data_IF_829532966149
#
_entry.id   IF_829532966149
#
_cell.length_a   1.000
_cell.length_b   1.000
_cell.length_c   1.000
_cell.angle_alpha   90.00
_cell.angle_beta   90.00
_cell.angle_gamma   90.00
#
_symmetry.space_group_name_H-M   'P 1'
#
loop_
_entity.id
_entity.type
_entity.pdbx_description
1 polymer ?
#
# COMPACT_ATOMS: atom_id res chain seq x y z
N UNK A 1 -13.24 60.55 -13.34
CA UNK A 1 -14.60 59.64 -12.94
C UNK A 1 -14.32 58.42 -11.45
N UNK A 2 -14.84 58.68 -10.30
CA UNK A 2 -14.37 57.81 -9.00
C UNK A 2 -15.46 56.69 -9.44
N UNK A 3 -14.58 55.87 -9.08
CA UNK A 3 -14.88 54.46 -9.19
C UNK A 3 -15.77 54.34 -7.82
N UNK A 4 -17.04 54.52 -7.61
CA UNK A 4 -17.48 54.05 -6.15
C UNK A 4 -18.21 52.36 -6.10
N UNK A 5 -16.73 51.98 -5.38
CA UNK A 5 -16.80 50.54 -5.31
C UNK A 5 -18.09 50.21 -4.19
N UNK A 6 -18.91 49.67 -4.05
CA UNK A 6 -20.03 49.73 -3.41
C UNK A 6 -19.98 48.84 -2.49
N UNK A 7 -19.96 49.77 -1.14
CA UNK A 7 -19.26 49.00 -0.15
C UNK A 7 -20.37 47.26 0.51
N UNK A 8 -21.39 47.31 -0.01
CA UNK A 8 -21.87 46.17 -0.20
C UNK A 8 -21.71 45.24 -0.70
N UNK A 9 -20.90 44.90 -1.86
CA UNK A 9 -20.01 44.20 -2.66
C UNK A 9 -18.83 43.76 -1.87
N UNK A 10 -18.09 44.76 -1.58
CA UNK A 10 -17.19 44.22 -0.52
C UNK A 10 -17.05 43.51 0.48
N UNK A 11 -18.25 43.84 1.31
CA UNK A 11 -19.38 42.97 2.79
C UNK A 11 -19.39 41.70 2.49
N UNK A 12 -19.80 41.56 0.98
CA UNK A 12 -20.64 39.87 0.57
C UNK A 12 -19.27 39.19 0.08
N UNK A 13 -18.22 40.07 -0.12
CA UNK A 13 -17.05 39.03 -0.56
C UNK A 13 -15.84 38.80 0.45
N UNK A 14 -16.12 39.68 1.42
CA UNK A 14 -15.57 39.52 2.71
C UNK A 14 -16.17 38.37 3.66
N UNK A 15 -17.60 38.49 3.50
CA UNK A 15 -18.39 37.17 3.82
C UNK A 15 -18.11 36.39 3.46
N UNK A 16 -18.54 35.92 2.04
CA UNK A 16 -17.52 34.75 1.45
C UNK A 16 -16.13 33.97 1.79
N UNK A 17 -15.21 35.39 2.13
CA UNK A 17 -13.99 34.57 2.29
C UNK A 17 -14.22 34.32 3.32
N UNK A 18 -14.77 34.46 4.41
CA UNK A 18 -15.03 34.20 5.94
C UNK A 18 -15.05 33.28 5.85
N UNK A 19 -16.04 32.61 5.38
CA UNK A 19 -16.91 31.23 5.37
C UNK A 19 -16.06 30.65 4.88
N UNK A 20 -15.69 30.40 3.45
CA UNK A 20 -14.53 29.70 3.22
C UNK A 20 -13.24 29.58 4.08
N UNK A 21 -12.92 30.55 4.54
CA UNK A 21 -11.56 29.75 5.18
C UNK A 21 -11.98 29.46 6.87
N UNK A 22 -13.53 29.37 7.56
CA UNK A 22 -14.05 28.84 8.33
C UNK A 22 -14.15 27.60 7.68
N UNK A 23 -14.72 27.18 7.06
CA UNK A 23 -14.71 25.81 6.48
C UNK A 23 -13.29 25.36 6.93
N UNK A 24 -12.84 25.78 5.69
CA UNK A 24 -11.25 25.29 5.54
C UNK A 24 -10.22 25.17 6.84
N UNK A 25 -10.56 25.65 8.06
CA UNK A 25 -9.81 25.96 9.26
C UNK A 25 -11.03 24.36 9.99
N UNK A 26 -12.08 24.58 9.74
CA UNK A 26 -13.04 23.57 10.46
C UNK A 26 -12.53 21.88 9.90
N UNK A 27 -12.35 21.75 8.58
CA UNK A 27 -11.91 20.50 7.82
C UNK A 27 -10.49 20.84 8.11
N UNK A 28 -9.54 21.54 8.49
CA UNK A 28 -8.39 21.22 8.46
C UNK A 28 -8.09 20.93 10.25
N UNK A 29 -8.95 21.63 11.57
CA UNK A 29 -8.65 21.02 12.55
C UNK A 29 -8.67 19.73 12.70
N UNK A 30 -9.57 18.93 12.45
CA UNK A 30 -10.13 17.59 12.74
C UNK A 30 -8.60 16.98 12.23
N UNK A 31 -8.77 17.78 10.80
CA UNK A 31 -7.43 16.26 10.03
C UNK A 31 -6.03 16.56 10.84
N UNK A 32 -5.53 18.01 10.92
CA UNK A 32 -4.37 18.38 11.96
C UNK A 32 -4.47 17.57 13.76
N UNK A 33 -5.32 17.81 14.06
CA UNK A 33 -5.78 16.53 15.45
C UNK A 33 -5.43 15.26 15.29
N UNK A 34 -6.44 14.87 13.96
CA UNK A 34 -5.89 13.19 13.66
C UNK A 34 -4.52 12.87 13.22
N UNK A 35 -4.32 14.17 12.74
CA UNK A 35 -2.45 13.68 12.56
C UNK A 35 -1.53 13.77 13.41
N UNK A 36 -2.13 14.44 14.41
CA UNK A 36 -1.14 14.96 15.66
C UNK A 36 -1.98 13.86 16.87
N UNK A 37 -2.50 13.64 16.79
CA UNK A 37 -3.73 12.91 18.41
C UNK A 37 -3.12 11.20 17.46
N UNK A 38 -2.70 10.65 16.55
CA UNK A 38 -2.52 9.39 16.12
C UNK A 38 -0.81 9.27 15.80
N UNK A 39 -0.20 10.55 16.62
CA UNK A 39 1.07 9.55 17.05
C UNK A 39 0.84 8.60 17.36
N UNK A 40 1.70 7.46 16.87
CA UNK A 40 1.06 6.11 17.48
C UNK A 40 2.17 5.80 18.86
N UNK A 41 1.94 4.99 19.63
CA UNK A 41 3.09 4.60 20.23
C UNK A 41 4.00 4.10 19.26
N UNK A 42 5.36 4.24 19.46
CA UNK A 42 6.05 4.18 18.36
C UNK A 42 5.57 2.73 17.26
N UNK A 43 5.71 3.05 15.96
CA UNK A 43 5.07 1.81 15.26
C UNK A 43 5.93 0.51 15.44
N UNK A 44 7.01 0.13 15.70
CA UNK A 44 8.18 -0.53 15.91
C UNK A 44 8.08 -1.22 17.68
N UNK A 45 7.43 -0.63 18.35
CA UNK A 45 6.85 -1.18 19.98
C UNK A 45 6.07 -2.12 19.69
N UNK A 46 4.90 -1.36 19.22
CA UNK A 46 3.67 -2.84 18.15
C UNK A 46 4.18 -3.59 18.00
N UNK A 47 5.10 -3.66 17.08
CA UNK A 47 5.70 -4.95 15.91
C UNK A 47 6.79 -5.40 16.87
N UNK A 48 7.42 -4.86 17.77
CA UNK A 48 8.39 -5.88 19.08
C UNK A 48 7.50 -6.89 19.51
N UNK A 49 6.26 -6.52 19.72
CA UNK A 49 5.52 -6.90 20.68
C UNK A 49 4.48 -8.19 20.19
N UNK A 50 4.44 -7.85 18.81
CA UNK A 50 3.45 -9.25 18.30
C UNK A 50 3.83 -8.73 16.44
N UNK A 51 3.60 -10.05 15.90
CA UNK A 51 4.13 -9.97 14.52
C UNK A 51 2.91 -9.23 13.63
N UNK A 52 2.93 -8.32 12.76
CA UNK A 52 1.64 -8.06 12.41
C UNK A 52 1.40 -9.23 11.22
N UNK A 53 0.53 -8.62 10.80
CA UNK A 53 -0.74 -8.98 10.05
C UNK A 53 0.11 -9.00 8.70
N UNK A 54 0.13 -10.33 7.54
CA UNK A 54 0.59 -10.48 6.27
C UNK A 54 -0.59 -11.04 5.38
N UNK A 55 -0.80 -10.64 4.06
CA UNK A 55 -1.35 -10.47 2.76
C UNK A 55 -0.51 -11.16 1.84
N UNK A 56 -1.25 -11.80 1.26
CA UNK A 56 -1.11 -12.16 -0.25
C UNK A 56 -1.21 -11.13 -1.43
N UNK A 57 -0.13 -10.70 -1.96
CA UNK A 57 0.28 -9.10 -2.67
C UNK A 57 -1.23 -9.13 -3.91
N UNK A 58 -1.97 -10.72 -4.44
CA UNK A 58 -2.18 -10.79 -5.56
C UNK A 58 -4.04 -10.92 -4.72
N UNK A 59 -3.99 -11.22 -4.04
CA UNK A 59 -5.95 -11.42 -3.48
C UNK A 59 -5.84 -10.58 -2.83
N UNK A 60 -5.06 -10.49 -1.76
CA UNK A 60 -5.25 -9.36 -0.57
C UNK A 60 -5.95 -9.71 0.72
N UNK A 61 -6.13 -11.48 0.39
CA UNK A 61 -6.38 -12.06 1.62
C UNK A 61 -5.08 -12.03 2.89
N UNK A 62 -5.77 -12.45 4.47
CA UNK A 62 -4.88 -12.37 5.17
C UNK A 62 -3.74 -14.26 4.59
N UNK A 63 -2.63 -14.15 4.80
CA UNK A 63 -1.80 -15.04 4.90
C UNK A 63 -2.05 -16.23 5.96
N UNK A 64 -2.88 -17.51 6.06
CA UNK A 64 -3.18 -18.47 6.86
C UNK A 64 -2.54 -18.74 8.21
N UNK A 65 -2.81 -18.67 9.03
CA UNK A 65 -2.07 -18.93 10.39
C UNK A 65 -1.43 -20.08 10.17
N UNK A 66 -1.69 -21.57 9.54
CA UNK A 66 -1.12 -23.16 8.99
C UNK A 66 0.21 -22.60 7.92
N UNK A 67 0.25 -21.65 7.53
CA UNK A 67 1.40 -21.00 6.47
C UNK A 67 2.21 -20.14 7.18
N UNK A 68 2.58 -19.82 8.56
CA UNK A 68 2.75 -18.71 9.39
C UNK A 68 3.76 -19.69 10.26
N UNK A 69 4.92 -19.89 10.42
CA UNK A 69 5.36 -20.85 11.29
C UNK A 69 6.18 -19.49 12.36
N UNK A 70 6.32 -19.42 13.43
CA UNK A 70 6.65 -19.01 15.07
C UNK A 70 8.17 -19.83 15.32
N UNK A 71 9.27 -19.44 15.03
CA UNK A 71 10.39 -20.11 15.28
C UNK A 71 11.26 -19.98 16.34
N UNK A 72 10.96 -20.91 17.21
CA UNK A 72 11.65 -21.24 19.01
C UNK A 72 12.90 -20.12 19.07
N UNK A 73 13.23 -19.22 19.18
CA UNK A 73 14.50 -18.70 19.21
C UNK A 73 15.27 -19.46 19.98
N UNK A 74 15.07 -20.05 20.62
CA UNK A 74 15.70 -20.64 22.02
C UNK A 74 16.41 -22.24 21.52
N UNK A 75 15.64 -22.54 20.47
CA UNK A 75 16.09 -24.17 19.27
C UNK A 75 17.14 -23.89 18.48
N UNK A 76 17.42 -22.42 18.38
CA UNK A 76 18.31 -21.88 16.91
C UNK A 76 19.60 -22.27 17.49
N UNK A 77 20.75 -21.80 16.94
CA UNK A 77 22.23 -21.78 16.80
C UNK A 77 22.93 -20.12 17.37
N UNK A 78 23.66 -19.62 17.89
CA UNK A 78 24.83 -18.57 17.72
C UNK A 78 26.04 -18.41 17.54
N UNK A 79 25.92 -19.23 15.97
CA UNK A 79 27.25 -19.54 15.10
C UNK A 79 26.77 -18.85 14.04
N UNK A 80 28.03 -18.27 13.32
CA UNK A 80 27.83 -18.21 11.94
C UNK A 80 27.63 -18.91 11.11
N UNK A 81 26.78 -19.68 10.43
CA UNK A 81 26.75 -20.72 8.96
C UNK A 81 27.46 -19.87 7.80
N UNK A 82 28.51 -20.63 7.65
CA UNK A 82 29.56 -20.28 6.06
C UNK A 82 28.71 -21.71 5.24
N UNK A 83 28.08 -21.09 4.42
CA UNK A 83 28.00 -22.14 2.97
C UNK A 83 29.51 -22.97 2.57
N UNK A 84 29.37 -24.41 2.59
CA UNK A 84 30.46 -25.08 2.01
C UNK A 84 30.19 -25.61 0.50
N UNK A 85 30.71 -25.28 -0.52
CA UNK A 85 29.84 -25.86 -1.68
C UNK A 85 30.54 -27.05 -2.17
N UNK A 86 31.59 -27.47 -1.50
CA UNK A 86 31.58 -28.79 -1.39
C UNK A 86 30.84 -29.92 -0.81
N UNK A 87 29.83 -29.74 -0.04
CA UNK A 87 28.80 -30.60 0.76
C UNK A 87 27.37 -30.69 0.27
N UNK A 88 26.63 -31.26 0.15
CA UNK A 88 25.35 -31.14 0.20
C UNK A 88 24.63 -30.61 0.94
N UNK A 89 23.59 -29.59 0.34
CA UNK A 89 22.86 -28.01 1.10
C UNK A 89 22.52 -28.89 2.46
N UNK A 90 22.09 -29.75 2.62
CA UNK A 90 20.99 -30.57 4.04
C UNK A 90 22.42 -30.83 4.64
N UNK A 91 23.26 -31.70 4.29
CA UNK A 91 23.99 -32.16 5.47
C UNK A 91 25.46 -30.90 6.15
N UNK A 92 25.10 -29.70 5.10
CA UNK A 92 26.03 -28.59 6.25
C UNK A 92 24.87 -27.93 7.04
N UNK A 93 23.71 -27.62 7.12
CA UNK A 93 22.90 -27.13 7.62
C UNK A 93 22.30 -28.29 8.76
N UNK A 94 22.37 -29.49 8.60
CA UNK A 94 21.95 -30.25 9.86
C UNK A 94 22.84 -30.98 11.14
N UNK A 95 24.40 -30.29 10.82
CA UNK A 95 25.42 -30.63 11.90
C UNK A 95 25.61 -30.33 12.98
N UNK A 96 24.81 -28.92 13.03
CA UNK A 96 24.95 -28.95 14.41
C UNK A 96 23.59 -27.83 14.71
N UNK A 97 23.27 -27.21 15.98
CA UNK A 97 21.98 -27.17 16.53
C UNK A 97 21.14 -26.07 15.46
N UNK A 98 20.16 -26.52 15.04
CA UNK A 98 19.19 -26.09 13.98
C UNK A 98 17.98 -26.50 14.81
N UNK A 99 16.73 -25.66 14.20
CA UNK A 99 15.21 -25.82 14.21
C UNK A 99 15.21 -26.28 12.72
N UNK A 100 13.71 -27.71 13.04
CA UNK A 100 13.15 -27.83 12.16
C UNK A 100 11.86 -27.60 11.84
N UNK A 101 11.14 -27.49 10.95
CA UNK A 101 9.67 -27.19 11.48
C UNK A 101 8.85 -28.58 10.63
N UNK A 102 7.93 -28.65 11.30
CA UNK A 102 6.56 -29.29 10.90
C UNK A 102 6.36 -29.60 9.30
N UNK A 103 6.33 -30.29 8.93
CA UNK A 103 5.77 -30.29 7.73
C UNK A 103 4.34 -29.52 7.35
N UNK A 104 4.73 -28.64 6.58
CA UNK A 104 3.52 -27.61 6.28
C UNK A 104 2.36 -28.24 4.79
N UNK A 105 1.51 -28.68 5.05
CA UNK A 105 0.88 -28.51 3.54
C UNK A 105 0.92 -27.63 2.82
N UNK A 106 0.59 -27.69 1.56
CA UNK A 106 1.08 -26.69 0.43
C UNK A 106 0.62 -27.12 -0.70
N UNK A 107 -0.68 -27.05 -1.36
CA UNK A 107 -1.09 -26.78 -2.33
C UNK A 107 -0.67 -25.67 -3.21
N UNK A 108 0.19 -25.98 -4.39
CA UNK A 108 0.59 -25.10 -5.49
C UNK A 108 -0.23 -25.43 -7.13
N UNK A 109 -0.51 -24.33 -7.31
CA UNK A 109 -0.83 -24.56 -8.97
C UNK A 109 0.21 -23.64 -9.91
N UNK A 110 0.66 -22.90 -9.20
CA UNK A 110 1.74 -22.12 -9.96
C UNK A 110 3.55 -22.58 -10.45
N UNK A 111 3.76 -23.52 -9.50
CA UNK A 111 4.73 -24.32 -9.70
C UNK A 111 5.96 -23.59 -9.11
N UNK A 112 5.92 -22.21 -8.19
CA UNK A 112 6.63 -21.86 -7.38
C UNK A 112 5.90 -21.66 -6.20
N UNK A 113 6.47 -21.09 -5.26
CA UNK A 113 6.37 -20.58 -3.68
C UNK A 113 7.41 -19.46 -3.66
N UNK A 114 6.84 -18.36 -2.26
CA UNK A 114 7.12 -17.03 -1.94
C UNK A 114 7.70 -17.59 -0.26
N UNK A 115 8.89 -17.30 0.07
CA UNK A 115 9.35 -17.22 1.61
C UNK A 115 9.64 -16.48 1.96
N UNK A 116 8.75 -15.77 2.45
CA UNK A 116 9.14 -14.64 4.02
C UNK A 116 9.93 -14.68 5.55
N UNK A 117 10.39 -13.96 5.54
CA UNK A 117 11.00 -14.00 6.78
C UNK A 117 10.89 -12.98 7.60
N UNK A 118 10.10 -12.95 8.68
CA UNK A 118 10.22 -11.54 9.84
C UNK A 118 10.56 -11.89 10.86
N UNK A 119 10.68 -10.33 11.71
CA UNK A 119 11.42 -10.51 12.98
C UNK A 119 11.36 -9.26 13.98
N UNK A 120 11.31 -9.46 14.95
CA UNK A 120 11.33 -8.28 16.10
C UNK A 120 12.03 -8.53 17.09
N UNK A 121 12.68 -7.46 17.91
CA UNK A 121 13.49 -7.73 19.20
C UNK A 121 13.99 -6.78 19.66
N UNK A 122 14.79 -6.56 20.87
CA UNK A 122 16.04 -5.31 21.23
C UNK A 122 16.91 -6.08 21.02
N UNK A 123 17.68 -4.99 20.89
CA UNK A 123 19.55 -5.12 20.47
C UNK A 123 19.89 -4.19 22.02
N UNK A 124 21.13 -4.48 22.38
CA UNK A 124 22.30 -3.28 23.10
C UNK A 124 23.13 -2.81 22.45
N UNK A 125 23.56 -4.04 21.35
CA UNK A 125 24.40 -3.62 20.34
C UNK A 125 23.92 -3.88 18.86
N UNK A 126 25.00 -3.02 18.46
CA UNK A 126 24.85 -2.95 16.85
C UNK A 126 25.09 -3.54 15.82
N UNK A 127 25.30 -4.85 16.47
CA UNK A 127 25.78 -6.34 15.92
C UNK A 127 24.43 -7.02 15.05
N UNK A 128 24.92 -7.48 13.79
CA UNK A 128 24.46 -7.98 12.97
C UNK A 128 23.45 -9.54 13.39
N UNK A 129 22.32 -9.78 13.31
CA UNK A 129 21.79 -11.35 13.04
C UNK A 129 22.02 -11.43 11.94
N UNK A 130 22.39 -12.62 11.78
CA UNK A 130 22.50 -13.61 10.48
C UNK A 130 21.83 -14.80 10.47
N UNK A 131 20.19 -15.28 9.87
CA UNK A 131 19.67 -16.22 9.76
C UNK A 131 19.28 -16.38 8.46
N UNK A 132 19.60 -18.22 8.72
CA UNK A 132 19.54 -18.81 7.01
C UNK A 132 18.49 -19.90 7.24
N UNK A 133 17.84 -19.82 6.11
CA UNK A 133 16.84 -21.07 6.34
C UNK A 133 16.96 -21.86 4.84
N UNK A 134 16.51 -22.56 5.15
CA UNK A 134 16.93 -23.58 3.72
C UNK A 134 15.29 -25.07 3.83
N UNK A 135 14.44 -24.19 2.38
CA UNK A 135 13.41 -24.84 1.97
C UNK A 135 13.89 -26.25 2.06
N UNK A 136 12.83 -27.21 2.20
CA UNK A 136 13.08 -29.04 2.24
C UNK A 136 11.58 -29.00 1.70
N UNK A 137 11.63 -29.75 -0.22
CA UNK A 137 10.63 -30.14 -0.77
C UNK A 137 10.43 -31.43 -0.52
N UNK A 138 9.15 -32.15 -0.27
CA UNK A 138 8.86 -32.85 0.62
C UNK A 138 7.98 -33.71 -1.22
N UNK A 139 8.29 -34.83 -1.43
CA UNK A 139 7.87 -35.13 -2.63
C UNK A 139 7.67 -36.70 -2.36
N UNK A 140 6.37 -37.29 -2.91
CA UNK A 140 6.44 -38.73 -2.50
C UNK A 140 7.38 -39.57 -1.62
N UNK A 141 7.62 -38.92 -0.69
CA UNK A 141 8.65 -39.64 0.80
C UNK A 141 9.43 -39.40 0.93
N UNK A 142 9.97 -38.44 -0.47
CA UNK A 142 11.27 -37.97 -0.69
C UNK A 142 11.28 -36.52 0.03
N UNK A 143 12.54 -35.96 0.22
CA UNK A 143 13.09 -34.95 0.79
C UNK A 143 14.13 -34.41 0.01
N UNK A 144 14.02 -33.36 -0.51
CA UNK A 144 14.75 -32.61 -1.49
C UNK A 144 15.29 -31.23 -0.98
N UNK A 145 16.58 -30.44 -1.01
CA UNK A 145 16.36 -28.77 -0.90
C UNK A 145 15.17 -28.45 -2.18
N UNK A 146 14.76 -27.17 -1.86
CA UNK A 146 14.11 -26.71 -2.87
C UNK A 146 15.06 -25.51 -3.81
N UNK A 147 14.70 -25.24 -4.73
CA UNK A 147 15.71 -24.70 -5.69
C UNK A 147 15.01 -22.72 -5.98
N UNK A 148 16.04 -21.89 -5.70
CA UNK A 148 15.59 -20.44 -6.07
C UNK A 148 15.11 -20.72 -7.41
N UNK A 149 13.94 -19.81 -7.51
CA UNK A 149 13.92 -19.45 -8.68
C UNK A 149 14.17 -18.44 -9.62
N UNK A 150 15.00 -17.49 -9.01
CA UNK A 150 15.51 -16.69 -9.53
C UNK A 150 17.23 -16.93 -10.55
N UNK A 151 16.95 -16.40 -11.81
CA UNK A 151 18.01 -16.19 -12.71
C UNK A 151 19.30 -16.47 -12.38
N UNK A 152 19.58 -15.04 -11.08
CA UNK A 152 20.81 -14.58 -11.10
C UNK A 152 21.35 -15.68 -9.65
N UNK A 153 20.40 -16.20 -9.26
CA UNK A 153 21.27 -16.73 -7.63
C UNK A 153 20.56 -18.69 -7.72
N UNK A 154 21.77 -19.64 -8.18
CA UNK A 154 21.61 -20.69 -8.10
C UNK A 154 22.55 -21.25 -6.43
N UNK A 155 21.34 -21.18 -6.04
CA UNK A 155 21.00 -21.35 -4.51
C UNK A 155 19.85 -21.89 -3.74
N UNK A 156 20.01 -22.73 -2.91
CA UNK A 156 19.18 -23.22 -2.18
C UNK A 156 18.55 -22.56 -0.18
N UNK A 157 19.81 -21.98 -0.17
CA UNK A 157 19.34 -21.19 1.38
C UNK A 157 19.14 -19.87 0.89
N UNK A 158 18.53 -19.20 1.84
CA UNK A 158 17.82 -17.64 2.02
C UNK A 158 18.72 -17.23 3.16
N UNK A 159 19.39 -16.27 3.18
CA UNK A 159 20.39 -15.81 3.77
C UNK A 159 19.55 -14.23 4.64
N UNK A 160 19.60 -14.01 5.70
CA UNK A 160 18.73 -12.87 6.03
C UNK A 160 19.67 -12.34 6.94
N UNK A 161 19.55 -10.92 7.11
CA UNK A 161 20.20 -10.17 7.75
C UNK A 161 19.66 -8.83 8.35
N UNK A 162 20.06 -8.39 9.96
CA UNK A 162 19.79 -6.99 10.21
C UNK A 162 20.32 -5.86 9.35
N UNK A 163 21.08 -6.20 8.89
CA UNK A 163 22.26 -4.99 8.08
C UNK A 163 21.38 -4.50 6.83
N UNK A 164 20.11 -5.34 6.58
CA UNK A 164 19.45 -5.22 5.42
C UNK A 164 17.97 -4.95 6.06
N UNK A 165 16.99 -4.30 5.49
CA UNK A 165 15.81 -3.92 5.54
C UNK A 165 15.14 -4.03 6.82
N UNK A 166 15.99 -3.39 7.66
CA UNK A 166 15.14 -3.21 8.79
C UNK A 166 15.42 -2.26 9.55
N UNK A 167 14.41 -1.77 10.37
CA UNK A 167 14.16 -0.77 11.11
C UNK A 167 14.85 -0.36 12.73
N UNK A 168 14.91 0.32 12.71
CA UNK A 168 15.75 0.49 14.50
C UNK A 168 15.15 1.95 15.30
N UNK A 169 14.50 1.62 16.17
CA UNK A 169 14.10 3.16 16.94
C UNK A 169 15.18 2.83 18.04
N UNK A 170 16.25 3.98 18.54
CA UNK A 170 16.58 4.13 19.90
C UNK A 170 15.49 3.54 21.18
N UNK A 171 15.63 2.97 22.33
CA UNK A 171 15.36 3.31 23.53
C UNK A 171 16.44 3.78 24.40
N UNK A 172 16.26 4.80 25.05
CA UNK A 172 17.34 5.84 26.31
C UNK A 172 18.57 5.90 25.62
N UNK A 173 18.89 7.04 25.09
CA UNK A 173 20.24 7.69 24.82
C UNK A 173 21.27 6.76 24.15
N UNK A 174 20.32 5.69 23.20
CA UNK A 174 21.92 4.91 22.15
C UNK A 174 22.08 3.84 23.31
N UNK A 175 21.42 3.85 24.05
CA UNK A 175 21.94 2.12 25.30
C UNK A 175 21.18 0.97 24.60
N UNK A 176 19.97 1.34 24.04
CA UNK A 176 19.11 -0.28 23.87
C UNK A 176 18.31 0.02 22.01
N UNK A 177 18.35 -0.59 21.26
CA UNK A 177 17.63 -0.30 20.18
C UNK A 177 16.40 -1.37 19.92
N UNK A 178 15.33 -1.07 19.72
CA UNK A 178 13.79 -2.08 19.35
C UNK A 178 14.52 -1.71 17.92
N UNK A 179 14.29 -3.38 17.35
CA UNK A 179 14.29 -3.19 15.72
C UNK A 179 13.76 -4.69 15.55
N UNK A 180 12.78 -4.34 13.87
CA UNK A 180 12.02 -5.31 13.23
C UNK A 180 12.70 -5.34 11.51
N UNK A 181 12.78 -6.01 11.33
CA UNK A 181 13.58 -6.79 10.45
C UNK A 181 12.26 -7.33 9.45
N UNK A 182 12.01 -6.82 7.86
CA UNK A 182 10.91 -7.16 7.83
C UNK A 182 11.60 -6.98 5.66
N UNK A 183 10.17 -7.76 5.13
CA UNK A 183 10.01 -7.25 3.75
C UNK A 183 11.25 -8.46 2.95
N UNK A 184 12.19 -9.08 3.93
CA UNK A 184 12.65 -10.37 3.40
C UNK A 184 11.91 -11.50 2.62
N UNK A 185 11.95 -11.86 1.51
CA UNK A 185 10.88 -12.52 0.26
C UNK A 185 12.06 -13.03 -0.44
N UNK A 186 12.11 -14.23 -0.57
CA UNK A 186 12.48 -15.56 -1.82
C UNK A 186 11.63 -16.22 -2.09
N UNK A 187 11.60 -16.56 -3.51
CA UNK A 187 10.76 -17.13 -4.56
C UNK A 187 11.67 -18.79 -4.90
N UNK A 188 11.24 -19.57 -4.41
CA UNK A 188 11.32 -20.94 -4.92
C UNK A 188 10.86 -21.68 -5.64
N UNK A 189 11.27 -22.62 -6.36
CA UNK A 189 10.51 -23.33 -7.51
C UNK A 189 10.20 -24.92 -7.01
N UNK A 190 9.23 -25.48 -7.39
CA UNK A 190 8.55 -26.57 -6.66
C UNK A 190 7.65 -27.55 -7.70
N UNK A 191 7.64 -28.54 -7.91
CA UNK A 191 6.84 -29.57 -8.68
C UNK A 191 5.69 -29.15 -8.61
N UNK A 192 4.85 -29.38 -9.37
CA UNK A 192 3.28 -29.24 -9.26
C UNK A 192 2.40 -30.27 -8.26
N UNK A 193 3.12 -31.14 -7.93
CA UNK A 193 2.94 -32.18 -7.08
C UNK A 193 3.43 -32.37 -5.27
N UNK A 194 4.11 -30.36 -5.02
CA UNK A 194 4.85 -31.20 -3.69
C UNK A 194 3.27 -30.79 -2.55
N UNK A 195 3.12 -32.34 -2.16
CA UNK A 195 2.46 -32.39 -0.90
C UNK A 195 2.63 -31.25 0.42
N UNK A 196 4.00 -31.24 0.51
CA UNK A 196 4.30 -30.24 1.82
C UNK A 196 6.16 -29.47 1.85
N UNK A 197 6.02 -28.97 2.32
CA UNK A 197 6.97 -28.43 2.64
C UNK A 197 7.92 -28.52 4.27
N UNK A 198 9.01 -28.34 4.42
CA UNK A 198 9.93 -28.49 5.69
C UNK A 198 10.54 -27.55 5.76
N UNK A 199 11.23 -26.78 6.66
CA UNK A 199 12.44 -25.88 6.88
C UNK A 199 13.39 -25.94 7.54
N UNK A 200 14.45 -25.73 7.49
CA UNK A 200 15.58 -25.75 8.69
C UNK A 200 15.91 -24.22 8.74
N UNK A 201 16.18 -23.74 10.00
CA UNK A 201 16.26 -22.59 10.02
C UNK A 201 17.60 -23.09 11.25
N UNK A 202 19.07 -22.14 11.04
CA UNK A 202 20.30 -21.95 11.50
C UNK A 202 20.20 -19.96 11.51
N UNK A 203 20.54 -19.46 12.83
CA UNK A 203 20.52 -18.50 12.70
C UNK A 203 22.20 -18.00 13.86
N UNK A 204 22.48 -17.17 13.81
CA UNK A 204 23.76 -16.14 14.24
C UNK A 204 22.74 -15.16 15.28
N UNK A 205 23.01 -15.63 16.23
CA UNK A 205 22.64 -14.63 17.76
C UNK A 205 23.17 -14.23 18.15
N UNK A 206 23.79 -12.84 18.03
CA UNK A 206 24.83 -12.16 18.87
C UNK A 206 24.65 -11.87 19.93
N UNK A 207 25.93 -11.85 21.26
CA UNK A 207 25.13 -11.35 22.62
C UNK A 207 24.75 -10.07 22.85
N UNK A 208 23.52 -10.00 23.88
CA UNK A 208 22.86 -9.15 23.82
C UNK A 208 21.61 -8.55 23.49
N UNK A 209 21.70 -9.15 21.68
CA UNK A 209 20.19 -9.27 21.61
C UNK A 209 19.42 -10.24 21.75
N UNK A 210 17.69 -10.39 21.89
CA UNK A 210 17.05 -10.82 22.02
C UNK A 210 16.24 -10.40 20.66
N UNK A 211 15.71 -11.85 20.34
CA UNK A 211 14.58 -11.94 19.58
C UNK A 211 12.54 -12.01 20.21
N UNK A 212 12.22 -11.15 20.00
CA UNK A 212 11.30 -11.49 20.48
C UNK A 212 10.21 -12.36 20.14
N UNK A 213 10.37 -12.61 18.69
CA UNK A 213 9.56 -13.18 17.91
C UNK A 213 10.02 -13.04 16.43
N UNK A 214 10.15 -14.57 15.93
CA UNK A 214 10.57 -14.68 15.18
C UNK A 214 9.43 -15.24 13.43
N UNK A 215 9.50 -15.19 12.60
CA UNK A 215 8.55 -15.94 11.66
C UNK A 215 8.85 -16.39 10.13
N UNK A 216 8.24 -17.19 9.73
CA UNK A 216 8.32 -17.81 8.59
C UNK A 216 7.38 -18.06 7.68
N UNK A 217 6.84 -17.31 6.77
CA UNK A 217 5.93 -17.34 6.10
C UNK A 217 5.91 -17.92 4.54
N UNK A 218 5.04 -18.48 4.24
CA UNK A 218 4.74 -19.22 3.06
C UNK A 218 3.58 -18.76 1.97
N UNK A 219 3.40 -18.38 1.02
CA UNK A 219 2.73 -18.10 -0.07
C UNK A 219 2.68 -18.39 -1.69
N UNK A 220 1.70 -18.69 -2.24
CA UNK A 220 1.49 -19.14 -4.00
C UNK A 220 2.30 -17.71 -4.35
N UNK A 221 2.14 -16.70 -4.04
CA UNK A 221 2.12 -15.07 -4.91
C UNK A 221 2.83 -14.20 -3.68
N UNK A 222 3.72 -13.33 -4.18
CA UNK A 222 4.19 -12.31 -3.11
C UNK A 222 3.51 -11.98 -1.62
N UNK A 223 4.11 -12.14 -0.95
CA UNK A 223 3.90 -11.53 0.78
C UNK A 223 4.16 -10.38 0.79
N UNK A 224 2.62 -9.20 1.13
CA UNK A 224 2.61 -7.92 1.98
C UNK A 224 2.59 -7.88 3.42
N UNK A 225 3.33 -6.55 4.22
CA UNK A 225 2.75 -6.51 5.26
C UNK A 225 1.48 -5.42 5.50
N UNK A 226 1.40 -4.75 4.68
CA UNK A 226 0.12 -3.43 4.32
C UNK A 226 -1.17 -4.49 3.89
N UNK A 227 -1.93 -4.28 3.85
CA UNK A 227 -3.31 -4.55 3.14
C UNK A 227 -3.52 -3.52 2.11
N UNK A 228 -3.10 -4.15 1.19
CA UNK A 228 -3.73 -3.01 -0.40
C UNK A 228 -4.99 -2.19 -0.02
N UNK A 229 -5.18 -1.35 -0.55
CA UNK A 229 -6.79 -1.02 -0.16
C UNK A 229 -7.58 -1.48 -1.22
N UNK A 230 -8.91 -1.92 -1.32
CA UNK A 230 -9.61 -2.24 -2.19
C UNK A 230 -9.80 -1.40 -3.56
N UNK A 231 -9.37 0.09 -2.71
CA UNK A 231 -9.55 1.28 -3.98
C UNK A 231 -7.81 0.85 -4.96
N UNK A 232 -7.07 0.22 -4.91
CA UNK A 232 -5.44 -0.33 -5.38
C UNK A 232 -5.74 -1.23 -6.18
N UNK A 233 -6.73 -1.88 -5.84
CA UNK A 233 -7.35 -3.42 -6.50
C UNK A 233 -7.91 -3.05 -8.37
N UNK A 234 -8.73 -3.98 -8.59
CA UNK A 234 -9.16 -4.13 -9.96
C UNK A 234 -10.52 -4.43 -9.89
N UNK A 235 -10.98 -5.12 -8.92
CA UNK A 235 -11.95 -6.42 -8.37
C UNK A 235 -13.63 -5.60 -8.28
N UNK A 236 -13.94 -4.77 -8.52
CA UNK A 236 -15.16 -3.73 -8.37
C UNK A 236 -15.47 -2.58 -9.89
N UNK A 237 -14.01 -2.62 -10.99
CA UNK A 237 -13.35 -2.13 -11.63
C UNK A 237 -15.06 -1.81 -12.84
N UNK A 238 -15.71 -2.80 -12.78
CA UNK A 238 -16.71 -2.96 -13.76
C UNK A 238 -17.86 -1.84 -13.13
N UNK A 239 -17.94 -2.28 -12.15
CA UNK A 239 -19.41 -1.73 -11.57
C UNK A 239 -19.27 0.27 -11.45
N UNK A 240 -18.54 0.23 -11.36
CA UNK A 240 -17.88 1.95 -11.18
C UNK A 240 -18.52 2.45 -12.95
N UNK A 241 -17.50 1.66 -13.67
CA UNK A 241 -17.57 1.77 -15.21
C UNK A 241 -19.09 1.74 -15.79
N UNK A 242 -20.02 0.82 -15.27
CA UNK A 242 -21.08 0.71 -15.71
C UNK A 242 -21.96 2.05 -15.24
N UNK A 243 -21.56 2.68 -13.69
CA UNK A 243 -21.85 4.13 -13.65
C UNK A 243 -22.23 4.99 -14.53
N UNK A 244 -21.53 5.04 -15.48
CA UNK A 244 -21.11 5.94 -16.47
C UNK A 244 -22.38 6.47 -16.69
N UNK A 245 -23.46 5.27 -17.33
CA UNK A 245 -24.50 5.10 -17.98
C UNK A 245 -25.73 6.19 -17.56
N UNK A 246 -25.34 6.18 -16.05
CA UNK A 246 -25.89 7.20 -15.08
C UNK A 246 -25.81 8.92 -15.44
N UNK A 247 -25.11 9.12 -16.27
CA UNK A 247 -24.44 10.74 -16.23
C UNK A 247 -25.01 11.07 -17.69
N UNK A 248 -25.51 10.74 -18.45
CA UNK A 248 -26.59 11.43 -20.00
C UNK A 248 -27.84 11.48 -19.32
N UNK A 249 -28.63 10.29 -18.29
CA UNK A 249 -29.45 10.77 -17.98
C UNK A 249 -30.04 11.71 -16.79
N UNK A 250 -28.55 11.98 -15.80
CA UNK A 250 -28.94 13.00 -14.84
C UNK A 250 -28.65 14.12 -15.39
N UNK A 251 -28.01 14.38 -17.06
CA UNK A 251 -27.33 15.74 -17.55
C UNK A 251 -29.40 16.04 -18.06
N UNK A 252 -29.84 15.32 -19.09
CA UNK A 252 -31.23 15.52 -19.06
C UNK A 252 -32.05 15.37 -18.49
N UNK A 253 -32.10 15.12 -16.89
CA UNK A 253 -32.82 15.15 -16.06
C UNK A 253 -33.06 17.00 -15.30
N UNK A 254 -31.66 17.19 -15.01
CA UNK A 254 -31.23 18.25 -14.66
C UNK A 254 -31.14 19.54 -15.94
N UNK A 255 -31.20 19.31 -17.27
CA UNK A 255 -31.81 20.20 -18.20
C UNK A 255 -32.98 20.38 -17.82
N UNK A 256 -34.23 19.30 -17.90
CA UNK A 256 -35.33 19.18 -17.81
C UNK A 256 -36.00 20.40 -16.80
N UNK A 257 -35.34 20.32 -15.42
CA UNK A 257 -35.72 20.45 -14.34
C UNK A 257 -35.04 22.28 -14.50
N UNK A 258 -34.10 22.85 -14.67
CA UNK A 258 -33.46 23.63 -14.87
C UNK A 258 -33.43 24.64 -15.79
N UNK A 259 -34.52 24.14 -16.77
CA UNK A 259 -34.90 24.84 -18.30
C UNK A 259 -33.83 25.66 -18.98
N UNK A 260 -32.57 24.85 -18.82
CA UNK A 260 -31.48 25.41 -19.28
C UNK A 260 -29.87 25.53 -19.19
N UNK A 261 -28.91 25.83 -19.47
CA UNK A 261 -27.11 25.63 -18.80
C UNK A 261 -27.35 27.21 -17.92
N UNK A 262 -26.11 26.84 -17.16
CA UNK A 262 -25.62 28.47 -16.98
C UNK A 262 -25.36 29.55 -17.88
N UNK A 263 -24.22 28.89 -18.23
CA UNK A 263 -24.12 29.72 -19.51
C UNK A 263 -23.64 28.36 -20.46
N UNK A 264 -23.25 29.47 -21.69
CA UNK A 264 -22.62 28.36 -23.10
C UNK A 264 -21.09 28.67 -22.60
N UNK A 265 -20.24 29.22 -22.27
CA UNK A 265 -19.24 29.16 -21.51
C UNK A 265 -19.33 27.50 -20.85
N UNK A 266 -19.83 27.53 -19.81
CA UNK A 266 -20.53 26.89 -18.29
C UNK A 266 -20.31 24.99 -18.86
N UNK A 267 -21.29 25.37 -20.26
CA UNK A 267 -21.81 23.97 -20.70
C UNK A 267 -20.52 24.11 -21.98
N UNK A 268 -19.74 24.06 -22.75
CA UNK A 268 -18.22 23.95 -23.15
C UNK A 268 -17.02 23.50 -22.34
N UNK A 269 -17.16 24.35 -21.29
CA UNK A 269 -15.72 23.45 -20.24
C UNK A 269 -16.45 22.44 -19.06
N UNK A 270 -17.71 22.42 -19.21
CA UNK A 270 -18.32 21.02 -18.44
C UNK A 270 -18.68 19.81 -19.34
N UNK A 271 -18.68 20.11 -20.61
CA UNK A 271 -18.75 18.86 -21.89
C UNK A 271 -17.49 18.37 -22.01
N UNK A 272 -16.44 19.20 -22.23
CA UNK A 272 -14.89 19.15 -22.76
C UNK A 272 -14.44 18.13 -21.10
N UNK A 273 -14.76 18.63 -19.81
CA UNK A 273 -14.03 18.30 -18.38
C UNK A 273 -14.72 16.73 -18.77
N UNK A 274 -15.91 16.38 -18.52
CA UNK A 274 -17.02 15.63 -18.45
C UNK A 274 -16.14 14.21 -19.52
N UNK A 275 -16.27 14.98 -20.31
CA UNK A 275 -15.68 13.97 -21.71
C UNK A 275 -14.40 13.56 -21.51
N UNK A 276 -13.50 14.22 -20.99
CA UNK A 276 -12.15 14.02 -20.24
C UNK A 276 -12.33 12.64 -19.32
N UNK A 277 -12.76 13.09 -18.06
CA UNK A 277 -12.83 11.95 -17.68
C UNK A 277 -13.91 10.53 -17.51
N UNK A 278 -14.53 10.80 -18.10
CA UNK A 278 -15.35 9.57 -19.15
C UNK A 278 -14.05 8.75 -19.55
N UNK A 279 -13.67 9.60 -20.27
CA UNK A 279 -12.48 8.43 -21.15
C UNK A 279 -11.81 7.79 -20.29
N UNK A 280 -11.24 8.79 -18.83
CA UNK A 280 -10.18 8.51 -18.22
C UNK A 280 -10.54 7.53 -17.60
N UNK A 281 -12.00 7.31 -16.86
CA UNK A 281 -12.85 6.31 -16.13
C UNK A 281 -12.82 5.13 -17.27
N UNK A 282 -13.19 5.18 -18.70
CA UNK A 282 -12.96 4.17 -19.14
C UNK A 282 -11.70 3.36 -19.56
N UNK A 283 -10.71 4.20 -19.79
CA UNK A 283 -9.41 3.84 -19.85
C UNK A 283 -8.75 2.92 -18.67
N UNK A 284 -8.35 3.53 -17.54
CA UNK A 284 -8.08 3.30 -16.11
C UNK A 284 -8.74 1.45 -15.83
N UNK A 285 -7.79 0.83 -15.62
CA UNK A 285 -7.48 -0.21 -14.68
C UNK A 285 -7.59 -0.90 -13.79
N UNK A 286 -7.72 0.38 -12.53
CA UNK A 286 -7.54 0.58 -10.88
C UNK A 286 -9.02 1.12 -10.52
N UNK A 287 -9.04 0.59 -9.54
CA UNK A 287 -10.93 1.41 -8.76
C UNK A 287 -10.30 3.01 -8.38
N UNK A 288 -9.52 3.31 -7.74
CA UNK A 288 -9.74 4.57 -7.09
C UNK A 288 -9.30 5.51 -8.47
N UNK A 289 -8.65 5.23 -9.63
CA UNK A 289 -8.89 6.38 -11.18
C UNK A 289 -10.20 6.14 -11.27
N UNK A 290 -10.68 4.95 -11.74
CA UNK A 290 -12.15 5.01 -12.20
C UNK A 290 -13.48 5.71 -11.43
N UNK A 291 -13.25 5.01 -10.10
CA UNK A 291 -14.30 5.95 -9.08
C UNK A 291 -13.68 7.51 -8.93
N UNK A 292 -12.26 7.99 -8.59
CA UNK A 292 -12.03 9.26 -9.18
C UNK A 292 -12.57 10.03 -10.07
N UNK A 293 -12.43 9.36 -11.00
CA UNK A 293 -12.43 10.31 -12.41
C UNK A 293 -14.21 10.32 -12.80
N UNK A 294 -14.79 9.08 -12.16
CA UNK A 294 -16.24 9.51 -12.49
C UNK A 294 -16.87 9.83 -11.18
N UNK A 295 -16.07 10.85 -9.81
CA UNK A 295 -16.43 11.94 -9.07
C UNK A 295 -16.73 13.01 -10.10
N UNK A 296 -15.28 12.84 -10.88
CA UNK A 296 -15.05 14.38 -11.50
C UNK A 296 -15.89 14.45 -12.74
N UNK A 297 -16.06 13.33 -13.80
CA UNK A 297 -17.28 13.61 -14.50
C UNK A 297 -18.80 13.97 -14.52
N UNK A 298 -19.13 13.56 -13.10
CA UNK A 298 -20.37 13.77 -12.80
C UNK A 298 -19.89 15.12 -11.66
N UNK A 299 -19.10 15.67 -11.60
CA UNK A 299 -18.97 16.92 -11.12
C UNK A 299 -18.86 18.06 -12.25
N UNK A 300 -18.31 17.84 -13.56
CA UNK A 300 -18.40 18.20 -14.38
C UNK A 300 -20.04 18.67 -15.41
N UNK A 301 -20.71 17.18 -15.18
CA UNK A 301 -22.11 17.85 -15.45
C UNK A 301 -22.62 18.36 -14.49
N UNK A 302 -22.35 18.58 -13.44
CA UNK A 302 -23.43 19.59 -12.13
C UNK A 302 -22.59 21.60 -12.78
N UNK A 303 -21.54 21.44 -13.16
CA UNK A 303 -20.96 22.80 -13.77
C UNK A 303 -21.27 23.24 -14.87
N UNK A 304 -22.00 22.35 -15.58
CA UNK A 304 -22.84 22.68 -17.00
C UNK A 304 -24.03 23.81 -16.60
N UNK A 305 -24.40 23.34 -15.16
CA UNK A 305 -25.56 23.56 -14.81
C UNK A 305 -25.51 24.80 -13.71
N UNK A 306 -24.03 25.34 -12.99
CA UNK A 306 -23.91 26.28 -11.93
C UNK A 306 -24.35 25.56 -10.61
N UNK A 307 -24.41 24.59 -10.84
CA UNK A 307 -24.63 23.33 -9.39
C UNK A 307 -23.72 23.48 -8.33
N UNK A 308 -23.49 23.97 -7.28
CA UNK A 308 -22.50 24.64 -6.39
C UNK A 308 -21.82 23.19 -6.00
N UNK A 309 -22.54 22.19 -5.51
CA UNK A 309 -22.25 20.89 -5.41
C UNK A 309 -20.89 20.14 -6.63
N UNK A 310 -20.84 20.48 -7.63
CA UNK A 310 -19.53 20.38 -8.70
C UNK A 310 -18.28 20.40 -7.58
N UNK A 311 -18.28 21.34 -6.64
CA UNK A 311 -16.99 21.82 -6.08
C UNK A 311 -16.51 20.68 -5.17
N UNK A 312 -17.65 20.34 -4.38
CA UNK A 312 -17.57 19.55 -3.46
C UNK A 312 -16.92 17.69 -4.23
N UNK A 313 -18.05 17.90 -5.11
CA UNK A 313 -17.62 16.22 -6.02
C UNK A 313 -16.38 16.17 -6.68
N UNK A 314 -15.78 17.52 -7.14
CA UNK A 314 -14.19 18.06 -7.84
C UNK A 314 -13.82 17.48 -6.72
N UNK A 315 -13.89 18.08 -5.68
CA UNK A 315 -12.60 17.87 -4.57
C UNK A 315 -12.42 16.99 -4.07
N UNK A 316 -13.57 15.96 -3.77
CA UNK A 316 -13.45 14.27 -3.25
C UNK A 316 -12.94 13.95 -4.03
N UNK A 317 -13.27 13.61 -5.67
CA UNK A 317 -12.61 12.99 -6.66
C UNK A 317 -10.99 13.30 -7.17
N UNK A 318 -10.80 14.36 -6.73
CA UNK A 318 -9.70 14.55 -6.78
C UNK A 318 -8.51 14.21 -5.70
N UNK A 319 -9.28 14.47 -3.99
CA UNK A 319 -8.59 13.82 -2.74
C UNK A 319 -8.66 12.08 -3.01
N UNK A 320 -9.37 11.66 -3.46
CA UNK A 320 -9.62 10.58 -3.75
C UNK A 320 -8.57 10.02 -4.55
N UNK A 321 -7.90 10.38 -5.99
CA UNK A 321 -6.78 10.26 -6.85
C UNK A 321 -5.51 10.61 -5.90
N UNK A 322 -5.40 11.69 -5.62
CA UNK A 322 -4.46 12.08 -4.83
C UNK A 322 -3.90 10.97 -3.73
N UNK A 323 -4.75 10.76 -2.94
CA UNK A 323 -4.21 10.05 -1.83
C UNK A 323 -4.29 8.66 -2.06
N UNK A 324 -4.99 7.74 -3.17
CA UNK A 324 -4.82 6.38 -3.32
C UNK A 324 -3.16 6.65 -4.17
N UNK A 325 -2.95 7.49 -5.31
CA UNK A 325 -1.65 7.68 -6.13
C UNK A 325 -0.47 7.54 -4.90
N UNK A 326 -0.62 8.41 -3.70
CA UNK A 326 0.17 8.63 -3.12
C UNK A 326 0.79 7.34 -2.45
N UNK A 327 -0.59 6.75 -2.05
CA UNK A 327 0.29 5.54 -1.44
C UNK A 327 0.10 4.47 -2.71
N UNK A 328 0.31 4.24 -4.10
CA UNK A 328 0.32 3.36 -5.22
C UNK A 328 2.13 3.48 -5.49
N UNK A 329 2.13 4.92 -5.10
CA UNK A 329 3.95 5.41 -6.30
C UNK A 329 4.41 5.11 -4.91
N UNK A 330 4.42 4.94 -3.30
CA UNK A 330 5.15 5.51 -2.28
C UNK A 330 5.87 6.91 -1.94
N UNK A 331 4.62 7.50 -2.50
CA UNK A 331 5.40 9.22 -1.66
C UNK A 331 4.74 10.32 -3.19
N UNK A 332 5.44 11.77 -3.07
CA UNK A 332 5.18 12.72 -3.89
C UNK A 332 6.26 12.53 -5.15
N UNK A 333 6.33 11.55 -5.95
CA UNK A 333 7.43 11.61 -7.45
C UNK A 333 6.91 11.85 -8.44
N UNK A 334 7.57 11.80 -9.42
CA UNK A 334 7.30 11.85 -10.72
C UNK A 334 6.08 11.21 -11.95
N UNK A 335 5.91 9.82 -11.08
CA UNK A 335 4.68 9.30 -11.36
C UNK A 335 3.41 9.82 -10.89
N UNK A 336 3.38 10.24 -9.28
CA UNK A 336 2.40 10.88 -8.83
C UNK A 336 1.72 12.42 -9.40
N UNK A 337 3.15 13.00 -9.73
CA UNK A 337 2.80 14.43 -10.48
C UNK A 337 2.54 14.15 -11.50
N UNK A 338 2.89 13.15 -12.78
CA UNK A 338 2.70 13.28 -13.91
C UNK A 338 0.30 12.41 -13.84
N UNK A 339 0.18 12.06 -12.86
CA UNK A 339 -1.30 11.34 -12.45
C UNK A 339 -1.74 12.59 -12.17
N UNK A 340 -1.50 13.60 -11.24
CA UNK A 340 -2.61 14.15 -10.40
C UNK A 340 -2.57 15.79 -11.26
N UNK A 341 -1.26 16.30 -11.67
CA UNK A 341 -1.41 17.53 -12.26
C UNK A 341 -2.17 18.24 -12.78
N UNK A 342 -2.89 17.22 -13.92
CA UNK A 342 -3.63 18.00 -15.10
C UNK A 342 -4.86 18.43 -14.05
N UNK A 343 -5.29 17.79 -13.63
CA UNK A 343 -6.52 17.19 -12.76
C UNK A 343 -6.62 18.52 -12.03
N UNK A 344 -5.66 18.73 -10.67
CA UNK A 344 -5.37 19.91 -10.18
C UNK A 344 -5.77 21.06 -11.06
N UNK A 345 -4.89 21.33 -12.24
CA UNK A 345 -5.31 22.24 -13.24
C UNK A 345 -6.97 22.89 -13.55
N UNK A 346 -7.17 21.30 -14.00
CA UNK A 346 -8.49 21.76 -14.16
C UNK A 346 -9.62 22.73 -13.29
N UNK A 347 -9.22 21.55 -12.05
CA UNK A 347 -10.31 22.04 -10.83
C UNK A 347 -10.01 23.41 -10.37
N UNK A 348 -8.43 24.03 -10.39
CA UNK A 348 -8.02 25.44 -10.39
C UNK A 348 -8.65 26.14 -10.96
N UNK A 349 -8.55 25.88 -12.17
CA UNK A 349 -9.38 26.60 -13.37
C UNK A 349 -11.10 26.89 -13.53
N UNK A 350 -11.66 25.58 -12.79
CA UNK A 350 -12.67 25.87 -12.51
C UNK A 350 -13.52 26.86 -11.73
N UNK A 351 -12.17 26.56 -10.54
CA UNK A 351 -13.27 27.20 -8.99
C UNK A 351 -12.44 29.32 -9.31
N UNK A 352 -11.38 29.50 -9.97
CA UNK A 352 -11.33 30.71 -10.43
C UNK A 352 -11.85 31.51 -11.69
N UNK A 353 -12.20 30.77 -12.40
CA UNK A 353 -13.10 30.71 -13.63
C UNK A 353 -14.13 31.63 -13.26
N UNK A 354 -15.16 31.10 -12.17
CA UNK A 354 -15.90 31.61 -11.02
C UNK A 354 -16.00 32.96 -10.32
N UNK A 355 -14.48 33.04 -9.87
CA UNK A 355 -14.63 34.16 -9.19
C UNK A 355 -14.82 35.61 -9.58
N UNK A 356 -14.84 35.87 -11.06
CA UNK A 356 -14.48 37.11 -12.00
C UNK A 356 -15.90 37.52 -11.95
N UNK A 357 -16.62 36.62 -11.88
CA UNK A 357 -18.20 36.54 -12.33
C UNK A 357 -19.24 37.13 -11.45
N UNK A 358 -18.42 36.86 -9.65
CA UNK A 358 -19.61 37.42 -8.90
C UNK A 358 -18.84 38.72 -8.11
#
# INVERSE_FOLDING_TARGET
MLIKTDLKSNQAALLRAKLATFVLLFLSIPFVIYLVSCSPKTQLEKLTNAAPQLYDSQTNQAIPSTQQLLIPTDQIQDNKFQPNNNLPALEQISTEKHWISPAVPFNNTTGRFYLHVDFAGQQHNRQDLEITVLPICEIQGKSAPCRKTNLNNQGYFFNVSTNQQTEYQSLKANQSWLFYGHDFEESYSIPYNTPSLKFIVKANIPEGLSINWLRLSISENPITSQQTSIMLGSKYIHWFKYALIFLPVLGFLLFHFNQGFESGRALTIGLLSSLLFTIHTAVWDINYMVFGCLLLSLASILYCFGNSLYRLLYLTGFLVIAGYAQQKFGGFNHAFFTQTTLILIIGLGLYFAEYKDQ
#
